data_IF_666968057466
#
_entry.id   IF_666968057466
#
_cell.length_a   1.000
_cell.length_b   1.000
_cell.length_c   1.000
_cell.angle_alpha   90.00
_cell.angle_beta   90.00
_cell.angle_gamma   90.00
#
_symmetry.space_group_name_H-M   'P 1'
#
loop_
_entity.id
_entity.type
_entity.pdbx_description
1 polymer ?
#
# COMPACT_ATOMS: atom_id res chain seq x y z
N UNK A 1 15.68 10.57 47.55
CA UNK A 1 17.17 11.28 46.74
C UNK A 1 17.00 12.19 46.01
N UNK A 2 17.38 13.29 45.25
CA UNK A 2 17.64 13.54 43.89
C UNK A 2 18.77 13.26 43.65
N UNK A 3 18.64 13.35 42.12
CA UNK A 3 19.91 12.97 40.81
C UNK A 3 20.97 14.05 40.93
N UNK A 4 22.26 13.27 41.74
CA UNK A 4 23.25 13.37 41.73
C UNK A 4 24.32 12.99 40.75
N UNK A 5 25.45 13.78 40.19
CA UNK A 5 26.00 13.10 39.67
C UNK A 5 27.48 12.61 40.08
N UNK A 6 27.18 11.53 40.14
CA UNK A 6 28.33 10.15 40.82
C UNK A 6 29.63 10.22 40.04
N UNK A 7 29.70 10.24 39.00
CA UNK A 7 31.46 10.23 38.24
C UNK A 7 31.22 11.40 37.04
N UNK A 8 32.80 11.72 36.68
CA UNK A 8 32.50 12.42 35.83
C UNK A 8 33.74 12.12 34.65
N UNK A 9 33.24 11.76 33.37
CA UNK A 9 34.44 11.02 32.29
C UNK A 9 35.56 11.92 32.36
N UNK A 10 36.29 13.02 33.04
CA UNK A 10 37.42 13.85 32.99
C UNK A 10 36.89 15.04 32.13
N UNK A 11 35.57 15.67 32.01
CA UNK A 11 35.61 17.36 31.79
C UNK A 11 34.28 17.48 32.42
N UNK A 12 34.50 18.76 33.09
CA UNK A 12 33.68 19.50 33.83
C UNK A 12 32.52 19.52 33.20
N UNK A 13 31.35 18.97 33.59
CA UNK A 13 29.80 19.73 33.18
C UNK A 13 29.22 20.97 32.50
N UNK A 14 29.43 21.31 30.65
CA UNK A 14 28.95 22.81 30.90
C UNK A 14 27.67 23.29 31.60
N UNK A 15 27.68 24.32 31.69
CA UNK A 15 26.35 24.58 32.57
C UNK A 15 25.60 26.10 31.63
N UNK A 16 24.61 25.59 31.57
CA UNK A 16 23.63 26.37 30.21
C UNK A 16 22.68 27.18 31.15
N UNK A 17 22.21 28.11 30.43
CA UNK A 17 21.31 28.89 31.27
C UNK A 17 19.96 28.90 30.22
N UNK A 18 18.84 27.99 30.59
CA UNK A 18 17.67 27.45 29.53
C UNK A 18 16.03 28.24 30.24
N UNK A 19 15.42 28.44 29.84
CA UNK A 19 14.29 29.26 29.34
C UNK A 19 13.44 28.35 30.34
N UNK A 20 12.43 28.63 31.64
CA UNK A 20 11.47 27.99 32.42
C UNK A 20 10.40 27.65 32.14
N UNK A 21 9.43 26.84 32.11
CA UNK A 21 7.99 27.11 32.05
C UNK A 21 7.30 27.39 33.38
N UNK A 22 6.26 28.26 32.96
CA UNK A 22 5.29 28.98 33.72
C UNK A 22 4.55 27.95 35.33
N UNK A 23 4.93 28.69 36.37
CA UNK A 23 3.74 28.02 37.81
C UNK A 23 4.56 26.65 37.61
N UNK A 24 5.79 26.50 37.84
CA UNK A 24 6.56 25.17 38.08
C UNK A 24 7.67 25.65 38.77
N UNK A 25 7.72 24.37 39.78
CA UNK A 25 8.90 24.27 40.88
C UNK A 25 9.82 23.35 40.22
N UNK A 26 11.14 24.07 40.28
CA UNK A 26 12.33 23.38 39.85
C UNK A 26 13.40 23.17 40.89
N UNK A 27 13.87 22.16 41.46
CA UNK A 27 14.70 21.72 42.79
C UNK A 27 15.80 21.08 41.95
N UNK A 28 16.86 21.48 43.00
CA UNK A 28 18.34 20.63 42.41
C UNK A 28 18.33 19.31 42.45
N UNK A 29 18.72 19.11 40.77
CA UNK A 29 18.86 17.35 40.14
C UNK A 29 18.14 16.40 40.22
N UNK A 30 16.87 17.41 40.07
CA UNK A 30 15.83 17.31 38.95
C UNK A 30 15.73 17.16 37.58
N UNK A 31 15.23 16.05 37.13
CA UNK A 31 15.48 16.14 35.29
C UNK A 31 14.58 16.67 34.29
N UNK A 32 15.16 17.41 34.06
CA UNK A 32 14.36 18.34 33.32
C UNK A 32 14.25 17.88 31.43
N UNK A 33 13.33 18.18 30.44
CA UNK A 33 13.20 17.89 29.24
C UNK A 33 12.99 19.27 28.64
N UNK A 34 12.53 19.83 27.76
CA UNK A 34 12.72 20.72 26.70
C UNK A 34 11.72 20.40 25.88
N UNK A 35 10.30 21.42 26.28
CA UNK A 35 8.89 21.20 25.84
C UNK A 35 8.96 22.68 25.17
N UNK A 36 8.27 22.72 23.85
CA UNK A 36 7.88 24.38 23.34
C UNK A 36 8.57 25.31 23.91
N UNK A 37 9.82 25.09 23.80
CA UNK A 37 11.12 25.75 23.63
C UNK A 37 11.67 26.17 25.22
N UNK A 38 10.55 25.76 26.18
CA UNK A 38 10.77 26.14 28.13
C UNK A 38 11.12 24.71 28.38
N UNK A 39 12.15 25.12 29.40
CA UNK A 39 12.77 23.71 30.72
C UNK A 39 11.08 22.95 30.99
N UNK A 40 10.58 21.74 31.40
CA UNK A 40 9.80 21.12 32.16
C UNK A 40 10.05 19.75 32.97
N UNK A 41 9.68 19.38 33.90
CA UNK A 41 9.59 18.38 35.02
C UNK A 41 9.57 17.18 33.74
N UNK A 42 10.81 16.50 33.77
CA UNK A 42 11.08 15.19 33.48
C UNK A 42 10.38 13.83 34.07
N UNK A 43 9.44 12.94 33.37
CA UNK A 43 9.04 12.17 34.43
C UNK A 43 8.49 10.69 33.46
N UNK A 44 8.33 9.66 33.76
CA UNK A 44 7.63 8.51 33.23
C UNK A 44 8.62 8.02 32.23
N UNK A 45 8.12 7.98 30.87
CA UNK A 45 8.87 7.73 29.68
C UNK A 45 9.78 8.96 29.01
N UNK A 46 9.14 9.90 28.95
CA UNK A 46 10.09 11.42 28.74
C UNK A 46 12.01 10.87 29.18
N UNK A 47 12.47 11.50 27.49
CA UNK A 47 14.22 11.55 27.95
C UNK A 47 14.21 12.71 28.59
N UNK A 48 15.06 12.45 29.98
CA UNK A 48 15.44 13.33 29.97
C UNK A 48 16.77 14.18 29.16
N UNK A 49 16.93 15.35 29.18
CA UNK A 49 17.99 15.87 28.59
C UNK A 49 19.00 17.37 29.53
N UNK A 50 18.46 17.40 30.67
CA UNK A 50 19.13 18.07 31.91
C UNK A 50 19.05 17.95 32.98
N UNK A 51 19.87 18.17 33.70
CA UNK A 51 19.53 18.00 35.30
C UNK A 51 19.69 19.59 35.83
N UNK A 52 18.80 20.02 36.34
CA UNK A 52 18.78 21.32 37.44
C UNK A 52 19.90 21.52 38.25
N UNK A 53 20.09 22.81 38.33
CA UNK A 53 21.58 22.94 38.98
C UNK A 53 20.83 24.09 40.43
N UNK A 54 19.50 24.46 40.59
CA UNK A 54 19.18 26.08 41.13
C UNK A 54 17.65 25.30 41.55
N UNK A 55 17.33 25.98 43.28
CA UNK A 55 16.00 25.65 43.29
C UNK A 55 15.19 26.74 42.56
N UNK A 56 14.61 26.60 41.86
CA UNK A 56 13.55 28.05 41.45
C UNK A 56 12.16 27.66 41.06
N UNK A 57 11.11 28.84 42.22
CA UNK A 57 9.47 28.76 41.62
C UNK A 57 8.88 29.64 40.48
N UNK A 58 8.97 29.21 39.27
CA UNK A 58 8.45 29.84 38.00
C UNK A 58 7.18 30.15 38.47
N UNK A 59 7.43 31.64 38.52
CA UNK A 59 5.97 32.67 38.41
C UNK A 59 5.09 32.33 37.52
N UNK A 60 3.74 33.07 37.57
CA UNK A 60 3.04 33.00 36.32
C UNK A 60 3.12 33.63 34.96
N UNK A 61 4.35 34.84 35.49
CA UNK A 61 4.75 35.83 34.19
C UNK A 61 5.97 36.18 34.74
N UNK A 62 6.93 36.32 33.41
CA UNK A 62 8.40 37.42 33.58
C UNK A 62 9.29 35.93 34.32
N UNK A 63 9.04 34.80 34.50
CA UNK A 63 10.37 33.73 34.24
C UNK A 63 11.15 33.76 34.07
N UNK A 64 12.80 33.97 34.58
CA UNK A 64 13.81 33.45 34.39
C UNK A 64 14.51 32.32 34.21
N UNK A 65 15.45 32.50 33.20
CA UNK A 65 16.34 31.03 33.04
C UNK A 65 16.89 30.72 33.73
N UNK A 66 16.95 29.43 34.11
CA UNK A 66 17.71 28.34 35.25
C UNK A 66 18.92 27.91 34.75
N UNK A 67 20.10 27.80 35.56
CA UNK A 67 20.96 26.78 35.00
C UNK A 67 20.76 25.72 34.99
N UNK A 68 21.31 24.95 34.06
CA UNK A 68 20.91 23.36 33.79
C UNK A 68 22.59 22.75 33.92
N UNK A 69 22.59 21.51 33.86
CA UNK A 69 23.46 20.80 33.36
C UNK A 69 23.12 20.25 32.23
N UNK A 70 23.84 20.11 30.74
CA UNK A 70 22.88 19.02 29.86
C UNK A 70 23.36 17.51 29.96
N UNK A 71 23.12 16.40 29.71
CA UNK A 71 22.85 15.55 29.87
C UNK A 71 24.00 14.59 28.86
N UNK A 72 25.04 14.01 29.07
CA UNK A 72 26.24 13.55 27.78
C UNK A 72 26.08 12.28 28.73
N UNK A 73 26.13 10.97 27.24
CA UNK A 73 26.65 9.74 26.98
C UNK A 73 27.59 9.30 28.42
N UNK A 74 28.45 10.34 29.15
CA UNK A 74 29.30 10.26 29.75
C UNK A 74 29.16 10.10 31.33
N UNK A 75 28.18 10.83 31.23
CA UNK A 75 27.48 11.30 32.73
C UNK A 75 26.65 9.95 33.52
N UNK A 76 26.98 9.59 34.55
CA UNK A 76 26.84 8.66 35.69
C UNK A 76 26.35 9.68 36.84
N UNK A 77 24.45 9.18 37.15
CA UNK A 77 23.40 9.60 38.31
C UNK A 77 23.16 8.88 39.21
N UNK A 78 23.70 8.79 40.12
CA UNK A 78 23.05 8.42 41.67
C UNK A 78 21.87 8.84 42.06
N UNK A 79 20.58 8.10 42.28
CA UNK A 79 19.60 8.48 42.70
C UNK A 79 19.05 7.11 43.83
N UNK A 80 17.90 7.06 43.82
CA UNK A 80 17.24 5.87 44.84
C UNK A 80 15.94 5.22 44.02
N UNK A 81 15.93 4.09 43.80
CA UNK A 81 14.51 3.52 43.73
C UNK A 81 13.39 3.92 44.59
N UNK A 82 11.83 4.63 43.48
CA UNK A 82 11.16 4.87 44.12
C UNK A 82 9.93 3.72 44.14
N UNK A 83 10.37 2.82 43.97
CA UNK A 83 9.71 1.22 43.88
C UNK A 83 10.55 -0.02 43.80
N UNK A 84 9.82 -1.10 44.33
CA UNK A 84 10.55 -2.32 44.71
C UNK A 84 11.27 -2.77 43.22
N UNK A 85 12.48 -2.43 43.08
CA UNK A 85 13.37 -3.18 41.83
C UNK A 85 14.45 -4.51 42.18
N UNK A 86 13.55 -5.12 43.17
CA UNK A 86 14.28 -6.48 42.99
C UNK A 86 14.74 -6.68 41.70
N UNK A 87 13.85 -7.75 40.78
CA UNK A 87 13.49 -8.21 39.70
C UNK A 87 14.41 -7.33 38.47
N UNK A 88 14.84 -5.98 38.86
CA UNK A 88 15.28 -5.41 37.43
C UNK A 88 16.52 -5.53 37.36
N UNK A 89 17.49 -5.87 36.55
CA UNK A 89 18.46 -6.40 36.33
C UNK A 89 19.75 -4.89 35.82
N UNK A 90 20.99 -5.01 36.20
CA UNK A 90 21.67 -4.18 35.48
C UNK A 90 22.02 -4.13 34.44
N UNK A 91 21.83 -2.63 33.14
CA UNK A 91 21.43 -2.79 31.78
C UNK A 91 20.10 -2.94 31.66
N UNK A 92 19.03 -2.67 32.34
CA UNK A 92 17.67 -2.59 32.26
C UNK A 92 17.27 -1.16 32.08
N UNK A 93 16.76 -0.99 31.32
CA UNK A 93 15.87 0.48 31.38
C UNK A 93 14.88 0.70 31.70
N UNK A 94 14.74 1.65 33.34
CA UNK A 94 13.63 2.09 34.45
C UNK A 94 13.22 3.12 33.94
N UNK A 95 11.51 3.48 33.59
CA UNK A 95 11.02 5.03 33.92
C UNK A 95 12.02 5.81 35.05
N UNK A 96 11.81 7.09 34.95
CA UNK A 96 11.86 7.91 35.83
C UNK A 96 10.08 8.17 36.60
N UNK A 97 10.33 8.74 37.93
CA UNK A 97 9.38 8.60 38.73
C UNK A 97 8.46 9.92 38.58
N UNK A 98 7.64 9.97 38.97
CA UNK A 98 6.42 11.26 38.32
C UNK A 98 7.18 12.31 39.27
N UNK A 99 7.85 12.11 40.15
CA UNK A 99 8.50 13.15 40.94
C UNK A 99 9.69 13.75 40.30
N UNK A 100 10.30 13.23 38.87
CA UNK A 100 11.29 13.37 38.50
C UNK A 100 12.88 13.74 39.36
N UNK A 101 13.14 13.01 39.98
CA UNK A 101 13.60 13.07 41.10
C UNK A 101 14.10 11.51 41.20
N UNK A 102 13.73 10.32 41.23
CA UNK A 102 13.72 9.16 41.19
C UNK A 102 14.08 8.20 40.21
N UNK A 103 14.20 6.78 40.13
CA UNK A 103 13.71 5.85 39.08
C UNK A 103 12.94 4.89 39.94
N UNK A 104 12.15 4.34 38.47
CA UNK A 104 10.66 3.34 39.16
C UNK A 104 11.33 2.04 38.92
N UNK A 105 10.80 0.79 38.97
CA UNK A 105 10.67 -0.40 38.81
C UNK A 105 10.20 -0.70 37.11
N UNK A 106 9.73 0.12 36.74
CA UNK A 106 8.94 -0.42 35.19
C UNK A 106 10.29 -0.27 34.43
N UNK A 107 9.95 -1.22 33.20
CA UNK A 107 11.04 -1.27 32.58
C UNK A 107 10.51 -1.28 30.91
N UNK A 108 9.26 -1.39 31.43
CA UNK A 108 8.43 -0.95 29.48
C UNK A 108 8.50 0.71 29.64
N UNK A 109 8.99 0.87 28.08
CA UNK A 109 9.58 2.08 27.74
C UNK A 109 10.65 2.66 28.91
N UNK A 110 11.37 2.35 29.48
CA UNK A 110 12.11 2.81 30.41
C UNK A 110 13.44 3.94 29.76
N UNK A 111 13.53 4.65 30.00
CA UNK A 111 14.87 5.87 29.29
C UNK A 111 16.02 5.89 30.46
N UNK A 112 15.81 5.51 31.65
CA UNK A 112 17.31 5.25 32.63
C UNK A 112 17.79 3.77 32.49
N UNK A 113 18.99 3.35 31.66
CA UNK A 113 19.50 2.35 32.09
C UNK A 113 20.19 2.22 33.54
N UNK A 114 20.06 0.89 34.29
CA UNK A 114 20.72 0.69 35.65
C UNK A 114 22.38 0.52 35.53
N UNK A 115 23.02 1.54 35.52
CA UNK A 115 24.68 1.14 35.49
C UNK A 115 24.70 0.22 36.94
N UNK A 116 24.53 0.56 37.87
CA UNK A 116 24.75 -0.38 39.25
C UNK A 116 23.77 -0.12 40.35
N UNK A 117 23.34 -0.89 41.33
CA UNK A 117 22.85 -1.40 41.99
C UNK A 117 23.54 -1.00 43.89
N UNK A 118 23.11 -0.42 44.55
CA UNK A 118 23.91 0.06 45.85
C UNK A 118 22.78 -0.92 46.91
N UNK A 119 22.70 -1.59 46.62
CA UNK A 119 22.16 -2.65 47.60
C UNK A 119 20.76 -3.71 46.66
N UNK A 120 19.93 -4.21 47.25
CA UNK A 120 18.69 -5.32 46.96
C UNK A 120 18.37 -4.97 45.57
N UNK A 121 18.02 -3.63 45.09
CA UNK A 121 17.15 -2.91 44.61
C UNK A 121 15.85 -2.73 45.47
N UNK A 122 15.55 -2.94 46.96
CA UNK A 122 13.87 -2.50 47.28
C UNK A 122 13.63 -1.03 47.00
N UNK A 123 12.45 -0.70 47.72
CA UNK A 123 12.50 0.64 47.17
C UNK A 123 13.30 1.53 48.78
N UNK A 124 13.59 2.74 47.80
CA UNK A 124 14.82 3.72 48.80
C UNK A 124 15.76 3.39 48.46
N UNK A 125 16.66 2.44 48.20
CA UNK A 125 18.08 1.89 47.49
C UNK A 125 18.26 2.78 46.72
N UNK A 126 19.99 2.97 46.87
CA UNK A 126 20.90 3.49 45.97
C UNK A 126 21.11 3.06 44.79
N UNK A 127 21.24 3.84 43.40
CA UNK A 127 21.26 3.15 42.29
C UNK A 127 21.69 4.36 41.07
N UNK A 128 22.84 3.38 40.62
CA UNK A 128 23.41 4.32 39.35
C UNK A 128 22.87 3.79 38.45
N UNK A 129 22.79 5.37 37.58
CA UNK A 129 21.60 5.42 36.29
C UNK A 129 22.50 6.17 35.30
N UNK A 130 23.01 5.64 33.70
CA UNK A 130 23.03 6.56 32.61
C UNK A 130 21.95 6.75 32.23
N UNK A 131 21.38 7.97 32.10
CA UNK A 131 20.71 8.46 31.17
C UNK A 131 21.28 8.91 29.73
N UNK A 132 21.16 8.09 28.76
CA UNK A 132 21.28 8.95 27.53
C UNK A 132 20.25 9.42 26.85
N UNK A 133 20.59 10.53 26.41
CA UNK A 133 19.45 11.58 25.59
C UNK A 133 19.07 10.54 24.29
N UNK A 134 18.00 10.42 24.11
CA UNK A 134 17.23 9.71 23.29
C UNK A 134 18.19 9.47 21.60
N UNK A 135 18.60 8.81 21.32
CA UNK A 135 19.04 8.50 19.94
C UNK A 135 18.09 9.08 19.15
N UNK A 136 18.23 9.79 17.98
CA UNK A 136 17.28 10.50 16.91
C UNK A 136 17.24 9.52 15.94
N UNK A 137 17.52 8.02 16.15
CA UNK A 137 17.87 6.82 15.20
C UNK A 137 16.22 5.80 16.41
N UNK A 138 16.25 5.94 17.65
CA UNK A 138 14.86 5.35 17.69
C UNK A 138 13.70 5.77 17.41
N UNK A 139 13.27 6.38 16.08
CA UNK A 139 12.61 5.86 15.17
C UNK A 139 12.27 4.08 15.37
N UNK A 140 11.75 3.22 16.77
CA UNK A 140 10.78 2.71 16.93
C UNK A 140 9.87 2.82 16.48
N UNK A 141 9.40 3.92 15.55
CA UNK A 141 8.86 4.34 14.37
C UNK A 141 8.93 3.89 13.30
N UNK A 142 10.25 3.51 12.35
CA UNK A 142 10.33 2.84 11.28
C UNK A 142 9.99 1.35 10.93
N UNK A 143 9.89 0.38 11.65
CA UNK A 143 9.41 -0.71 11.50
C UNK A 143 8.43 -0.79 12.17
N UNK A 144 7.59 -0.19 12.61
CA UNK A 144 6.37 -0.88 13.47
C UNK A 144 5.13 0.42 12.87
N UNK A 145 5.74 1.77 12.32
CA UNK A 145 4.30 2.71 12.29
C UNK A 145 3.61 2.99 11.07
N UNK A 146 3.91 1.74 10.00
CA UNK A 146 3.48 1.43 8.33
C UNK A 146 2.47 0.52 8.89
N UNK A 147 3.20 -0.64 9.81
CA UNK A 147 1.71 -2.18 9.95
C UNK A 147 0.84 -1.72 10.97
N UNK A 148 1.23 -0.53 12.20
CA UNK A 148 0.04 -0.55 13.20
C UNK A 148 -1.09 0.42 12.95
N UNK A 149 -0.51 1.40 12.03
CA UNK A 149 -1.55 2.78 11.68
C UNK A 149 -2.83 2.69 10.46
N UNK A 150 -3.15 1.31 9.96
CA UNK A 150 -3.88 1.34 9.01
C UNK A 150 -5.10 0.21 9.24
N UNK A 151 -5.60 0.81 10.42
CA UNK A 151 -7.12 0.58 10.78
C UNK A 151 -8.26 1.61 10.45
N UNK A 152 -7.34 2.65 9.59
CA UNK A 152 -7.72 3.67 8.91
C UNK A 152 -6.94 4.33 7.29
N UNK A 153 -7.91 4.67 6.42
CA UNK A 153 -7.54 4.89 5.21
C UNK A 153 -6.54 5.67 5.08
N UNK A 154 -5.13 5.22 4.13
CA UNK A 154 -3.77 5.92 4.16
C UNK A 154 -4.37 6.86 2.94
N UNK A 155 -3.85 7.74 2.67
CA UNK A 155 -4.40 8.71 1.82
C UNK A 155 -2.85 9.39 1.62
N UNK A 156 -2.17 9.28 0.27
CA UNK A 156 -1.18 10.04 -0.33
C UNK A 156 -1.92 10.87 -1.57
N UNK A 157 -1.15 12.26 -1.86
CA UNK A 157 -1.74 13.43 -2.43
C UNK A 157 -0.63 13.10 -3.36
N UNK A 158 0.58 12.65 -3.64
CA UNK A 158 1.72 12.26 -4.36
C UNK A 158 1.47 11.03 -5.28
N UNK A 159 2.83 10.72 -6.13
CA UNK A 159 2.96 9.23 -6.45
C UNK A 159 3.44 8.75 -5.31
N UNK A 160 3.00 7.62 -5.25
CA UNK A 160 3.58 6.42 -4.89
C UNK A 160 5.09 4.91 -6.17
N UNK A 161 5.72 5.04 -5.53
CA UNK A 161 6.79 4.22 -6.28
C UNK A 161 7.19 3.33 -5.25
N UNK A 162 6.81 1.76 -5.99
CA UNK A 162 7.36 0.73 -5.52
C UNK A 162 8.78 0.13 -5.77
N UNK A 163 9.62 0.28 -5.42
CA UNK A 163 10.99 -0.60 -6.12
C UNK A 163 10.94 -2.35 -5.98
N UNK A 164 9.85 -2.84 -5.16
CA UNK A 164 9.74 -4.20 -5.15
C UNK A 164 8.55 -4.99 -5.40
N UNK A 165 7.61 -5.49 -5.15
CA UNK A 165 6.70 -6.56 -5.64
C UNK A 165 5.51 -5.83 -4.68
N UNK A 166 4.13 -4.93 -5.26
CA UNK A 166 3.28 -5.01 -4.35
C UNK A 166 2.09 -5.60 -4.60
N UNK A 167 1.81 -6.33 -3.10
CA UNK A 167 0.58 -7.12 -2.83
C UNK A 167 -0.52 -6.65 -2.63
N UNK A 168 -1.26 -6.99 -3.22
CA UNK A 168 -2.97 -6.13 -2.86
C UNK A 168 -4.05 -7.52 -2.70
N UNK A 169 -4.07 -7.73 -1.38
CA UNK A 169 -5.18 -8.86 -1.41
C UNK A 169 -6.50 -8.27 -1.30
N UNK A 170 -6.87 -7.30 -1.10
CA UNK A 170 -7.95 -6.39 -1.21
C UNK A 170 -8.80 -5.93 -2.64
N UNK A 171 -9.69 -5.47 -2.96
CA UNK A 171 -10.17 -4.69 -3.90
C UNK A 171 -9.37 -3.23 -4.66
N UNK A 172 -8.95 -3.36 -5.28
CA UNK A 172 -8.27 -2.09 -6.25
C UNK A 172 -9.47 -1.98 -7.10
N UNK A 173 -9.44 -0.46 -6.82
CA UNK A 173 -10.34 0.77 -7.77
C UNK A 173 -9.53 1.42 -8.51
N UNK A 174 -9.27 1.45 -10.06
CA UNK A 174 -8.06 2.19 -10.32
C UNK A 174 -9.13 3.30 -11.35
N UNK A 175 -8.97 4.24 -10.98
CA UNK A 175 -10.07 5.96 -11.99
C UNK A 175 -9.79 6.12 -12.91
N UNK A 176 -8.32 6.31 -13.44
CA UNK A 176 -7.62 6.84 -14.12
C UNK A 176 -6.67 5.75 -15.35
N UNK A 177 -6.51 6.06 -16.02
CA UNK A 177 -6.00 5.14 -17.46
C UNK A 177 -4.49 4.49 -16.60
N UNK A 178 -5.07 2.93 -16.85
CA UNK A 178 -4.38 2.12 -16.11
C UNK A 178 -3.44 1.67 -17.44
N UNK A 179 -1.64 1.95 -17.40
CA UNK A 179 -0.62 0.79 -18.27
C UNK A 179 -0.13 0.03 -17.76
N UNK A 180 -0.09 -0.97 -18.03
CA UNK A 180 0.27 -2.28 -17.90
C UNK A 180 1.78 -3.17 -19.40
N UNK A 181 2.59 -2.08 -18.68
CA UNK A 181 3.61 -2.86 -20.17
C UNK A 181 4.56 -3.79 -20.17
N UNK A 182 3.61 -4.88 -19.33
CA UNK A 182 3.67 -6.46 -19.57
C UNK A 182 2.48 -7.17 -20.31
N UNK A 183 2.45 -7.97 -19.60
CA UNK A 183 1.15 -9.78 -19.78
C UNK A 183 0.35 -8.75 -19.03
N UNK A 184 -0.74 -8.79 -18.81
CA UNK A 184 -1.83 -8.82 -18.62
C UNK A 184 -2.79 -10.32 -18.08
N UNK A 185 -2.21 -10.61 -17.42
CA UNK A 185 -3.43 -12.17 -17.11
C UNK A 185 -4.13 -12.03 -15.84
N UNK A 186 -5.81 -11.96 -16.56
CA UNK A 186 -6.73 -12.20 -15.50
C UNK A 186 -7.51 -13.78 -15.37
N UNK A 187 -7.65 -13.93 -14.44
CA UNK A 187 -8.06 -15.54 -14.01
C UNK A 187 -9.53 -15.27 -14.30
N UNK A 188 -10.17 -14.29 -13.96
CA UNK A 188 -11.85 -14.01 -13.62
C UNK A 188 -12.61 -13.65 -14.93
N UNK A 189 -13.68 -12.58 -14.92
CA UNK A 189 -14.10 -12.11 -15.71
C UNK A 189 -13.92 -11.30 -16.20
N UNK A 190 -13.97 -10.53 -17.21
CA UNK A 190 -13.68 -9.16 -17.19
C UNK A 190 -14.78 -8.37 -18.49
N UNK A 191 -15.19 -7.45 -17.83
CA UNK A 191 -16.13 -6.22 -18.66
C UNK A 191 -15.47 -5.01 -19.08
N UNK A 192 -15.74 -4.61 -20.63
CA UNK A 192 -15.59 -3.86 -21.17
C UNK A 192 -16.46 -2.57 -22.21
N UNK A 193 -17.03 -1.93 -21.12
CA UNK A 193 -17.91 -1.21 -21.29
C UNK A 193 -17.21 -0.32 -22.70
N UNK A 194 -16.07 0.22 -22.99
CA UNK A 194 -16.11 0.85 -24.21
C UNK A 194 -15.56 0.11 -25.20
N UNK A 195 -15.17 0.53 -26.28
CA UNK A 195 -14.21 -0.33 -27.67
C UNK A 195 -12.81 -0.69 -27.00
N UNK A 196 -12.85 -1.79 -27.76
CA UNK A 196 -11.24 -2.42 -27.59
C UNK A 196 -10.55 -2.27 -28.82
N UNK A 197 -9.46 -1.91 -28.81
CA UNK A 197 -8.84 -2.01 -30.15
C UNK A 197 -7.48 -2.47 -29.79
N UNK A 198 -7.56 -4.21 -30.25
CA UNK A 198 -6.31 -4.95 -30.37
C UNK A 198 -4.89 -5.11 -31.20
N UNK A 199 -4.47 -4.72 -31.37
CA UNK A 199 -3.45 -4.39 -32.42
C UNK A 199 -3.09 -6.20 -32.72
N UNK A 200 -2.87 -6.63 -32.17
CA UNK A 200 -2.34 -8.36 -31.90
C UNK A 200 -3.36 -9.16 -32.18
N UNK A 201 -5.00 -8.81 -32.81
CA UNK A 201 -6.21 -9.51 -32.71
C UNK A 201 -6.49 -9.91 -31.26
N UNK A 202 -7.54 -10.89 -31.68
CA UNK A 202 -8.72 -11.14 -30.06
C UNK A 202 -8.43 -12.60 -30.45
N UNK A 203 -8.05 -13.72 -29.56
CA UNK A 203 -8.97 -15.29 -29.47
C UNK A 203 -9.54 -15.48 -28.16
N UNK A 204 -11.08 -15.43 -28.75
CA UNK A 204 -11.47 -15.99 -27.47
C UNK A 204 -12.59 -17.32 -27.78
N UNK A 205 -12.64 -18.34 -26.64
CA UNK A 205 -13.41 -19.72 -27.17
C UNK A 205 -14.57 -19.94 -27.34
N UNK A 206 -15.73 -19.42 -26.48
CA UNK A 206 -16.82 -19.10 -26.21
C UNK A 206 -17.28 -17.71 -26.96
N UNK A 207 -17.76 -17.51 -27.85
CA UNK A 207 -17.59 -15.83 -28.38
C UNK A 207 -19.26 -15.85 -29.10
N UNK A 208 -19.85 -15.32 -27.97
CA UNK A 208 -21.17 -14.23 -28.23
C UNK A 208 -20.72 -12.93 -28.50
N UNK A 209 -20.34 -12.91 -30.19
CA UNK A 209 -19.77 -11.97 -30.86
C UNK A 209 -21.71 -11.52 -30.55
N UNK A 210 -22.17 -11.06 -29.23
CA UNK A 210 -23.29 -9.65 -30.01
C UNK A 210 -22.51 -8.48 -30.81
N UNK A 211 -22.97 -8.79 -31.90
CA UNK A 211 -23.14 -7.63 -33.16
C UNK A 211 -24.32 -7.69 -33.85
N UNK A 212 -24.83 -6.80 -33.76
CA UNK A 212 -25.87 -6.44 -35.02
C UNK A 212 -24.72 -6.76 -36.28
N UNK A 213 -23.69 -6.53 -36.30
CA UNK A 213 -22.31 -6.40 -37.80
C UNK A 213 -21.02 -6.73 -36.90
N UNK A 214 -20.41 -7.82 -37.47
CA UNK A 214 -19.29 -7.97 -37.24
C UNK A 214 -19.10 -7.77 -38.75
N UNK A 215 -18.21 -6.36 -39.23
CA UNK A 215 -17.64 -5.79 -39.66
C UNK A 215 -16.19 -6.19 -39.73
N UNK A 216 -16.09 -7.70 -40.37
CA UNK A 216 -14.70 -8.32 -40.72
C UNK A 216 -13.96 -7.89 -42.20
N UNK A 217 -12.99 -7.02 -42.44
CA UNK A 217 -11.81 -6.77 -42.74
C UNK A 217 -11.53 -8.21 -43.66
N UNK A 218 -11.11 -9.15 -42.69
CA UNK A 218 -10.70 -10.50 -43.52
C UNK A 218 -12.13 -11.79 -43.19
N UNK A 219 -11.03 -12.88 -43.52
CA UNK A 219 -12.31 -14.15 -43.39
C UNK A 219 -12.99 -14.06 -42.43
N UNK A 220 -14.38 -14.73 -42.43
CA UNK A 220 -15.29 -14.56 -41.76
C UNK A 220 -15.33 -16.39 -41.18
N UNK A 221 -14.87 -16.36 -39.88
CA UNK A 221 -15.31 -17.86 -39.63
C UNK A 221 -16.55 -18.14 -38.88
N UNK A 222 -17.87 -18.74 -39.46
CA UNK A 222 -19.05 -18.63 -38.37
C UNK A 222 -19.37 -20.65 -37.67
N UNK A 223 -18.41 -20.55 -36.34
CA UNK A 223 -18.91 -21.91 -36.11
C UNK A 223 -20.16 -21.94 -35.73
N UNK A 224 -20.60 -23.47 -34.99
CA UNK A 224 -21.90 -23.61 -35.36
C UNK A 224 -22.69 -23.20 -33.31
N UNK A 225 -21.38 -22.87 -32.50
CA UNK A 225 -22.24 -21.99 -31.31
C UNK A 225 -22.76 -21.04 -31.50
N UNK A 226 -22.56 -20.43 -32.10
CA UNK A 226 -23.06 -18.86 -32.69
C UNK A 226 -24.54 -18.55 -33.31
N UNK A 227 -25.22 -19.63 -33.37
CA UNK A 227 -26.70 -20.05 -33.96
C UNK A 227 -27.30 -21.13 -33.60
N UNK A 228 -28.13 -21.05 -32.28
CA UNK A 228 -29.03 -20.93 -31.52
C UNK A 228 -30.20 -20.82 -32.43
N UNK A 229 -30.76 -19.62 -33.36
CA UNK A 229 -31.47 -19.86 -34.55
C UNK A 229 -30.87 -20.22 -35.56
N UNK A 230 -32.14 -21.09 -36.64
CA UNK A 230 -31.91 -21.34 -37.89
C UNK A 230 -31.26 -20.68 -39.13
N UNK A 231 -31.13 -19.58 -38.60
CA UNK A 231 -30.55 -18.48 -39.64
C UNK A 231 -29.44 -17.77 -39.60
N UNK A 232 -28.64 -17.61 -39.97
CA UNK A 232 -27.35 -16.61 -39.97
C UNK A 232 -27.73 -15.54 -41.29
N UNK A 233 -27.33 -14.31 -40.98
CA UNK A 233 -26.97 -13.48 -41.87
C UNK A 233 -25.77 -13.13 -41.79
N UNK A 234 -25.18 -13.04 -42.55
CA UNK A 234 -23.49 -12.35 -43.50
C UNK A 234 -23.42 -11.22 -43.94
N UNK A 235 -23.60 -10.02 -43.60
CA UNK A 235 -23.05 -8.88 -44.56
C UNK A 235 -21.74 -8.90 -44.61
N UNK A 236 -20.75 -9.16 -45.93
CA UNK A 236 -19.96 -9.33 -46.57
C UNK A 236 -19.63 -7.95 -47.40
N UNK A 237 -18.62 -7.16 -46.96
CA UNK A 237 -18.17 -6.13 -47.49
C UNK A 237 -16.52 -6.07 -47.98
N UNK A 238 -15.88 -5.93 -49.28
CA UNK A 238 -14.74 -5.92 -49.42
C UNK A 238 -13.74 -7.08 -50.06
N UNK A 239 -12.69 -6.87 -50.63
CA UNK A 239 -12.00 -7.80 -51.42
C UNK A 239 -11.88 -9.55 -51.13
N UNK A 240 -12.47 -10.08 -52.60
CA UNK A 240 -12.57 -11.68 -52.35
C UNK A 240 -12.13 -12.37 -50.63
N UNK A 241 -13.63 -12.62 -50.10
CA UNK A 241 -13.79 -13.43 -48.64
C UNK A 241 -14.08 -14.67 -48.54
N UNK A 242 -13.57 -15.72 -47.87
CA UNK A 242 -14.14 -16.92 -47.46
C UNK A 242 -15.05 -17.01 -46.29
N UNK A 243 -15.90 -17.21 -46.39
CA UNK A 243 -17.12 -17.72 -44.99
C UNK A 243 -16.77 -18.93 -44.87
N UNK A 244 -16.21 -19.24 -44.28
CA UNK A 244 -16.35 -20.84 -43.61
C UNK A 244 -17.67 -21.16 -42.60
N UNK A 245 -18.23 -21.31 -42.63
CA UNK A 245 -19.76 -22.43 -42.07
C UNK A 245 -18.90 -23.66 -41.05
N UNK A 246 -19.30 -23.82 -39.77
CA UNK A 246 -19.32 -24.97 -39.29
C UNK A 246 -20.60 -25.67 -38.81
N UNK A 247 -21.15 -25.65 -40.07
CA UNK A 247 -22.94 -26.17 -39.21
C UNK A 247 -23.22 -27.24 -39.72
N UNK A 248 -24.24 -28.08 -38.44
CA UNK A 248 -24.79 -29.54 -38.50
C UNK A 248 -25.77 -29.14 -39.77
N UNK A 249 -26.37 -30.16 -40.81
CA UNK A 249 -27.68 -29.68 -41.16
C UNK A 249 -28.98 -30.48 -40.46
N UNK A 250 -30.25 -30.09 -40.92
CA UNK A 250 -30.17 -28.83 -41.94
C UNK A 250 -30.02 -27.47 -41.41
N UNK A 251 -29.52 -26.41 -41.94
CA UNK A 251 -29.72 -25.21 -41.55
C UNK A 251 -29.81 -24.25 -42.68
N UNK A 252 -30.67 -23.06 -43.05
CA UNK A 252 -30.80 -22.37 -43.61
C UNK A 252 -29.73 -20.52 -42.99
N UNK A 253 -28.88 -20.08 -44.07
CA UNK A 253 -28.00 -19.35 -44.37
C UNK A 253 -28.23 -18.03 -45.41
N UNK A 254 -28.42 -16.72 -44.65
CA UNK A 254 -28.79 -15.94 -45.72
C UNK A 254 -27.29 -15.10 -46.00
N UNK A 255 -26.62 -14.88 -46.86
CA UNK A 255 -25.74 -14.22 -47.07
C UNK A 255 -25.95 -12.94 -48.13
N UNK A 256 -26.18 -11.95 -47.58
CA UNK A 256 -25.93 -10.60 -48.44
C UNK A 256 -24.40 -10.19 -48.52
N UNK A 257 -23.52 -10.20 -50.30
CA UNK A 257 -22.59 -9.83 -50.69
C UNK A 257 -22.73 -8.28 -50.88
N UNK A 258 -22.74 -7.43 -50.10
CA UNK A 258 -22.56 -5.90 -50.22
C UNK A 258 -21.38 -5.47 -51.19
N UNK A 259 -20.11 -6.58 -50.88
CA UNK A 259 -19.01 -6.07 -51.65
C UNK A 259 -18.66 -5.75 -52.68
N UNK A 260 -17.84 -5.09 -53.69
CA UNK A 260 -17.03 -4.97 -54.72
C UNK A 260 -16.41 -6.35 -55.65
N UNK A 261 -16.64 -7.43 -54.89
CA UNK A 261 -15.79 -9.08 -55.18
C UNK A 261 -16.93 -10.22 -54.64
N UNK A 262 -16.64 -11.17 -55.49
CA UNK A 262 -17.34 -12.54 -55.04
C UNK A 262 -17.16 -12.94 -53.96
N UNK A 263 -17.72 -13.71 -53.03
CA UNK A 263 -17.56 -14.42 -51.45
C UNK A 263 -17.86 -15.50 -51.99
N UNK A 264 -17.13 -16.31 -51.21
CA UNK A 264 -16.58 -17.82 -51.42
C UNK A 264 -17.10 -18.55 -50.04
N UNK A 265 -18.56 -19.20 -50.30
CA UNK A 265 -19.16 -19.87 -48.99
C UNK A 265 -18.55 -21.38 -48.77
N UNK A 266 -18.49 -21.76 -47.61
CA UNK A 266 -18.03 -23.32 -47.55
C UNK A 266 -18.64 -23.72 -46.42
N UNK A 267 -19.02 -24.97 -46.34
CA UNK A 267 -18.95 -25.45 -44.70
C UNK A 267 -17.86 -26.62 -44.59
N UNK A 268 -17.37 -26.82 -43.35
CA UNK A 268 -15.90 -27.32 -43.11
C UNK A 268 -15.13 -27.33 -44.37
N UNK A 269 -14.91 -28.55 -44.61
CA UNK A 269 -13.65 -29.00 -45.99
C UNK A 269 -14.60 -28.98 -47.44
N UNK A 270 -15.84 -28.33 -47.33
CA UNK A 270 -16.61 -29.03 -48.77
C UNK A 270 -16.47 -27.50 -49.50
N UNK A 271 -16.57 -27.97 -50.84
CA UNK A 271 -17.11 -26.76 -52.11
C UNK A 271 -17.20 -26.02 -51.52
N UNK A 272 -16.69 -24.50 -52.23
CA UNK A 272 -17.63 -23.37 -51.88
C UNK A 272 -18.34 -23.23 -52.60
N UNK A 273 -19.64 -22.57 -52.42
CA UNK A 273 -20.55 -21.52 -53.71
C UNK A 273 -20.05 -20.28 -53.26
N UNK A 274 -20.42 -19.68 -54.22
CA UNK A 274 -20.42 -18.71 -54.75
C UNK A 274 -21.31 -17.13 -54.62
N UNK A 275 -21.09 -16.50 -53.36
CA UNK A 275 -22.12 -15.40 -53.67
C UNK A 275 -21.50 -14.51 -54.59
N UNK A 276 -22.24 -14.20 -55.65
CA UNK A 276 -21.92 -12.50 -56.33
C UNK A 276 -21.49 -11.47 -55.93
N UNK A 277 -20.86 -10.61 -56.68
CA UNK A 277 -21.43 -9.11 -56.02
C UNK A 277 -22.87 -8.17 -55.69
N UNK A 278 -22.97 -7.66 -54.85
CA UNK A 278 -24.21 -6.95 -55.01
C UNK A 278 -25.17 -8.46 -54.91
N UNK A 279 -25.12 -9.48 -54.57
CA UNK A 279 -25.77 -10.32 -54.33
C UNK A 279 -26.27 -10.72 -52.97
N UNK A 280 -27.44 -11.41 -52.77
CA UNK A 280 -28.57 -12.05 -51.73
C UNK A 280 -28.60 -13.56 -51.91
N UNK A 281 -27.76 -14.08 -51.07
CA UNK A 281 -28.11 -15.83 -51.88
C UNK A 281 -28.69 -16.43 -50.37
N UNK A 282 -29.25 -17.21 -50.68
CA UNK A 282 -30.43 -18.16 -49.87
C UNK A 282 -29.61 -19.52 -50.18
N UNK A 283 -29.20 -20.02 -48.74
CA UNK A 283 -27.95 -20.99 -48.61
C UNK A 283 -28.58 -22.22 -48.03
N UNK A 284 -28.97 -23.37 -48.27
CA UNK A 284 -29.02 -24.77 -47.46
C UNK A 284 -28.41 -25.61 -47.35
N UNK A 285 -27.63 -25.70 -45.98
CA UNK A 285 -26.42 -26.63 -45.38
C UNK A 285 -27.44 -27.74 -45.81
N UNK A 286 -27.16 -28.46 -46.35
CA UNK A 286 -27.68 -30.12 -46.80
C UNK A 286 -27.19 -31.13 -45.52
N UNK A 287 -25.18 -31.27 -45.31
CA UNK A 287 -24.45 -31.97 -44.60
C UNK A 287 -23.56 -31.36 -44.03
N UNK A 288 -22.62 -31.86 -43.55
CA UNK A 288 -21.75 -31.08 -42.68
C UNK A 288 -20.93 -30.37 -43.98
N UNK A 289 -20.48 -30.84 -45.01
CA UNK A 289 -19.75 -30.36 -46.20
C UNK A 289 -20.42 -29.70 -47.08
N UNK A 290 -21.62 -30.04 -47.35
CA UNK A 290 -22.97 -29.71 -48.63
C UNK A 290 -24.09 -28.51 -48.20
N UNK A 291 -23.07 -27.45 -49.59
CA UNK A 291 -24.09 -26.28 -49.75
C UNK A 291 -25.33 -26.22 -50.93
N UNK A 292 -26.22 -25.76 -50.92
CA UNK A 292 -27.21 -25.91 -51.88
C UNK A 292 -27.68 -24.14 -52.09
N UNK A 293 -27.51 -23.46 -53.21
CA UNK A 293 -27.99 -22.20 -53.09
C UNK A 293 -29.24 -22.43 -53.63
N UNK A 294 -30.38 -21.75 -53.26
CA UNK A 294 -31.70 -21.94 -53.37
C UNK A 294 -32.24 -20.89 -53.48
N UNK A 295 -31.97 -19.49 -53.85
CA UNK A 295 -32.17 -18.21 -54.36
C UNK A 295 -31.06 -17.65 -54.53
N UNK A 296 -31.18 -17.36 -55.94
CA UNK A 296 -30.47 -15.71 -56.28
C UNK A 296 -31.16 -14.82 -56.38
N UNK A 297 -30.77 -13.77 -55.78
CA UNK A 297 -31.45 -12.50 -55.94
C UNK A 297 -30.60 -11.27 -56.83
N UNK A 298 -30.58 -11.23 -57.86
CA UNK A 298 -29.45 -10.45 -58.71
C UNK A 298 -30.24 -8.71 -58.42
N UNK A 299 -29.19 -8.46 -57.78
CA UNK A 299 -29.31 -6.78 -57.26
C UNK A 299 -30.23 -6.11 -58.48
N UNK A 300 -31.10 -5.46 -58.73
CA UNK A 300 -31.31 -3.99 -59.75
C UNK A 300 -30.56 -2.78 -60.14
#
# INVERSE_FOLDING_TARGET
MAFRIAMTGGATPDRKMLPTTANETYVVGELLVMTTGALTKCAATATARYVCNQNYVAPATGQEPISVTPITDNLLFETVFSADATLVNVGDKVTIASDGLRVTATTTAGVAEIARKLGTGAAGTGVWVRLRPADPSTSAAADTQIAAAFGLAVTLTDDLTVGGNLAVTGTSALTGNTAITGTLAVTGASTLTGALTANGGITAKDVKFVSSNVDATNDVTASAANNAANVLVVTAAGTSKTITLGMTAPKLVVVTNSGANDVSVKNGAGTPVVVADGETALLLITSATAIVKIVETVAG
#
